data_IF_170061993108
#
_entry.id   IF_170061993108
#
_cell.length_a   1.000
_cell.length_b   1.000
_cell.length_c   1.000
_cell.angle_alpha   90.00
_cell.angle_beta   90.00
_cell.angle_gamma   90.00
#
_symmetry.space_group_name_H-M   'P 1'
#
loop_
_entity.id
_entity.type
_entity.pdbx_description
1 polymer ?
#
# COMPACT_ATOMS: atom_id res chain seq x y z
N UNK A 1 -10.05 38.14 -12.45
CA UNK A 1 -9.43 37.20 -12.24
C UNK A 1 -9.03 36.80 -10.87
N UNK A 2 -9.91 35.60 -10.50
CA UNK A 2 -9.15 35.20 -8.89
C UNK A 2 -8.74 34.23 -8.73
N UNK A 3 -7.36 35.29 -8.69
CA UNK A 3 -6.17 34.34 -8.38
C UNK A 3 -5.71 33.31 -7.35
N UNK A 4 -6.74 33.46 -6.26
CA UNK A 4 -6.82 32.97 -4.69
C UNK A 4 -7.33 31.62 -5.08
N UNK A 5 -8.35 31.14 -5.67
CA UNK A 5 -8.88 29.57 -5.92
C UNK A 5 -7.85 28.73 -7.21
N UNK A 6 -7.78 29.75 -7.91
CA UNK A 6 -6.40 28.78 -8.94
C UNK A 6 -5.40 28.57 -8.39
N UNK A 7 -4.91 29.38 -7.50
CA UNK A 7 -3.48 28.89 -6.75
C UNK A 7 -3.95 27.68 -5.82
N UNK A 8 -5.14 27.86 -5.05
CA UNK A 8 -5.45 26.54 -4.25
C UNK A 8 -5.65 25.10 -5.04
N UNK A 9 -6.21 25.17 -5.85
CA UNK A 9 -6.20 24.28 -6.89
C UNK A 9 -5.06 23.73 -7.65
N UNK A 10 -3.72 24.73 -7.48
CA UNK A 10 -2.84 23.94 -8.24
C UNK A 10 -1.90 23.04 -6.95
N UNK A 11 -1.81 23.83 -5.75
CA UNK A 11 -1.69 23.33 -4.47
C UNK A 11 -2.26 22.01 -4.11
N UNK A 12 -3.26 22.01 -4.58
CA UNK A 12 -4.24 20.64 -4.36
C UNK A 12 -4.05 19.88 -5.11
N UNK A 13 -3.65 20.06 -6.61
CA UNK A 13 -3.27 19.39 -7.48
C UNK A 13 -2.23 18.45 -7.09
N UNK A 14 -1.13 19.52 -6.96
CA UNK A 14 0.51 18.82 -6.43
C UNK A 14 0.19 17.85 -5.43
N UNK A 15 -0.30 17.95 -4.71
CA UNK A 15 -0.71 17.10 -3.29
C UNK A 15 -1.19 16.07 -3.91
N UNK A 16 -2.47 15.63 -5.12
CA UNK A 16 -2.76 14.53 -5.21
C UNK A 16 -2.04 13.87 -6.19
N UNK A 17 -0.93 14.42 -7.21
CA UNK A 17 0.06 13.69 -7.95
C UNK A 17 0.97 13.63 -6.89
N UNK A 18 1.33 13.71 -5.76
CA UNK A 18 1.97 13.51 -4.51
C UNK A 18 1.63 12.16 -4.40
N UNK A 19 0.45 12.24 -3.89
CA UNK A 19 0.00 10.97 -3.06
C UNK A 19 -0.34 9.50 -4.09
N UNK A 20 -0.68 10.25 -5.27
CA UNK A 20 -0.48 9.39 -6.87
C UNK A 20 1.17 8.46 -6.73
N UNK A 21 1.58 9.50 -6.77
CA UNK A 21 3.40 8.81 -7.09
C UNK A 21 3.82 8.26 -5.77
N UNK A 22 3.31 8.44 -4.16
CA UNK A 22 3.16 7.38 -2.78
C UNK A 22 2.70 6.14 -3.08
N UNK A 23 1.68 5.86 -4.23
CA UNK A 23 0.69 4.61 -4.53
C UNK A 23 1.46 4.16 -5.17
N UNK A 24 2.51 4.56 -6.15
CA UNK A 24 3.49 3.30 -7.29
C UNK A 24 4.37 3.40 -6.46
N UNK A 25 5.17 4.06 -5.88
CA UNK A 25 6.18 3.60 -4.56
C UNK A 25 5.67 2.61 -3.87
N UNK A 26 4.92 2.26 -3.29
CA UNK A 26 4.46 1.29 -2.71
C UNK A 26 4.45 0.02 -3.60
N UNK A 27 3.53 -0.09 -4.80
CA UNK A 27 3.82 -0.97 -5.50
C UNK A 27 4.83 -1.54 -6.16
N UNK A 28 6.03 -0.66 -6.61
CA UNK A 28 7.51 -1.16 -6.55
C UNK A 28 7.97 -1.61 -5.31
N UNK A 29 7.51 -1.11 -4.37
CA UNK A 29 8.47 -1.81 -3.45
C UNK A 29 8.52 -2.95 -2.93
N UNK A 30 7.10 -3.62 -3.56
CA UNK A 30 6.66 -5.06 -2.94
C UNK A 30 7.65 -6.23 -3.83
N UNK A 31 8.10 -5.80 -4.73
CA UNK A 31 9.04 -7.23 -5.64
C UNK A 31 9.92 -7.27 -4.30
N UNK A 32 11.01 -6.78 -3.80
CA UNK A 32 12.01 -7.01 -3.01
C UNK A 32 11.44 -7.71 -1.63
N UNK A 33 10.71 -7.30 -1.52
CA UNK A 33 9.42 -8.47 0.08
C UNK A 33 9.17 -9.58 -0.37
N UNK A 34 8.56 -9.57 -1.69
CA UNK A 34 7.95 -11.45 -2.35
C UNK A 34 8.95 -12.06 -2.54
N UNK A 35 10.15 -11.62 -2.92
CA UNK A 35 11.52 -12.32 -3.46
C UNK A 35 12.01 -13.06 -2.23
N UNK A 36 12.50 -12.69 -0.88
CA UNK A 36 12.66 -12.90 0.32
C UNK A 36 11.96 -13.43 0.91
N UNK A 37 10.65 -13.34 0.91
CA UNK A 37 9.77 -14.48 1.21
C UNK A 37 9.51 -15.83 0.75
N UNK A 38 9.89 -15.59 -0.78
CA UNK A 38 10.16 -16.89 -1.64
C UNK A 38 11.36 -17.91 -1.57
N UNK A 39 12.71 -16.93 -1.27
CA UNK A 39 13.55 -17.62 -0.79
C UNK A 39 13.55 -18.23 0.74
N UNK A 40 12.83 -17.53 1.43
CA UNK A 40 12.78 -18.16 2.95
C UNK A 40 11.58 -19.44 3.20
N UNK A 41 10.64 -19.55 2.04
CA UNK A 41 10.08 -21.00 1.70
C UNK A 41 10.44 -21.89 1.56
N UNK A 42 11.48 -21.71 0.17
CA UNK A 42 11.97 -22.59 -0.48
C UNK A 42 12.66 -23.31 0.68
N UNK A 43 13.71 -22.21 1.49
CA UNK A 43 14.45 -22.85 2.13
C UNK A 43 14.20 -23.26 3.93
N UNK A 44 12.87 -22.91 4.34
CA UNK A 44 12.11 -23.83 4.78
C UNK A 44 11.78 -25.04 4.36
N UNK A 45 11.53 -25.33 3.56
CA UNK A 45 10.87 -26.55 2.46
C UNK A 45 12.36 -27.30 2.79
N UNK A 46 13.38 -27.03 2.00
CA UNK A 46 14.78 -27.43 2.18
C UNK A 46 15.02 -28.28 3.41
N UNK A 47 14.76 -27.61 4.44
CA UNK A 47 15.32 -28.06 5.94
C UNK A 47 14.28 -29.52 6.17
N UNK A 48 13.00 -29.13 5.62
CA UNK A 48 11.89 -29.97 6.36
C UNK A 48 12.04 -31.21 5.33
N UNK A 49 12.18 -31.09 4.76
CA UNK A 49 12.35 -32.35 3.51
C UNK A 49 14.12 -33.19 3.63
N UNK A 50 14.98 -32.55 4.45
CA UNK A 50 16.26 -33.25 4.48
C UNK A 50 16.16 -34.24 5.42
N UNK A 51 16.00 -35.68 4.90
CA UNK A 51 15.72 -36.74 5.66
C UNK A 51 17.25 -37.34 6.57
N UNK A 52 18.13 -36.64 6.17
CA UNK A 52 19.71 -36.57 6.66
C UNK A 52 19.75 -36.65 8.49
N UNK A 53 18.28 -35.66 8.85
CA UNK A 53 17.69 -34.85 10.32
C UNK A 53 17.15 -35.41 11.01
N UNK A 54 16.80 -36.37 10.30
CA UNK A 54 15.59 -37.42 11.02
C UNK A 54 15.97 -38.29 12.23
N UNK A 55 17.85 -38.49 12.02
CA UNK A 55 18.50 -39.76 13.15
C UNK A 55 19.04 -38.50 14.34
N UNK A 56 18.62 -37.40 14.87
CA UNK A 56 19.47 -37.00 15.23
C UNK A 56 18.85 -37.13 16.94
N UNK A 57 19.80 -36.53 18.17
CA UNK A 57 19.39 -35.99 19.43
C UNK A 57 17.87 -35.14 19.07
N UNK A 58 17.05 -36.08 20.15
CA UNK A 58 16.40 -35.56 20.83
C UNK A 58 15.72 -34.06 20.66
N UNK A 59 16.27 -33.31 21.62
CA UNK A 59 16.56 -32.11 22.47
C UNK A 59 17.01 -31.22 21.27
N UNK A 60 18.10 -31.72 19.78
CA UNK A 60 18.07 -30.48 18.68
C UNK A 60 16.36 -30.75 18.14
N UNK A 61 16.46 -32.12 17.58
CA UNK A 61 15.50 -32.32 16.74
C UNK A 61 13.78 -31.31 17.16
N UNK A 62 13.79 -31.14 18.36
CA UNK A 62 12.77 -30.56 18.75
C UNK A 62 12.97 -29.07 18.85
N UNK A 63 14.03 -28.33 18.90
CA UNK A 63 14.51 -26.92 18.79
C UNK A 63 14.39 -26.63 17.03
N UNK A 64 15.03 -27.42 16.17
CA UNK A 64 14.83 -27.40 15.24
C UNK A 64 13.05 -27.24 14.42
N UNK A 65 11.70 -27.69 15.21
CA UNK A 65 10.67 -27.63 15.06
C UNK A 65 10.42 -26.58 15.53
N UNK A 66 10.77 -25.98 16.60
CA UNK A 66 10.27 -24.68 17.15
C UNK A 66 10.42 -23.63 16.42
N UNK A 67 11.87 -23.52 16.03
CA UNK A 67 12.16 -22.60 14.78
C UNK A 67 11.57 -22.14 13.56
N UNK A 68 11.00 -23.55 13.10
CA UNK A 68 10.44 -24.23 11.41
C UNK A 68 8.82 -23.02 12.08
N UNK A 69 8.67 -23.99 13.02
CA UNK A 69 6.86 -23.27 13.52
C UNK A 69 6.86 -21.31 13.80
N UNK A 70 8.10 -21.38 14.09
CA UNK A 70 8.05 -19.92 14.47
C UNK A 70 8.66 -19.06 13.18
N UNK A 71 9.30 -19.54 12.64
CA UNK A 71 9.33 -19.22 10.91
C UNK A 71 8.17 -18.71 10.47
N UNK A 72 7.66 -19.73 10.13
CA UNK A 72 6.58 -19.84 9.39
C UNK A 72 5.18 -19.23 9.91
N UNK A 73 4.82 -19.06 11.52
CA UNK A 73 4.37 -17.59 11.66
C UNK A 73 4.79 -16.51 11.52
N UNK A 74 5.81 -15.76 11.04
CA UNK A 74 6.43 -14.98 10.94
C UNK A 74 6.49 -14.19 9.58
N UNK A 75 6.40 -15.37 8.62
CA UNK A 75 5.78 -15.57 7.28
C UNK A 75 4.80 -15.41 7.05
N UNK A 76 3.49 -15.76 7.80
CA UNK A 76 2.68 -15.24 7.51
C UNK A 76 1.99 -14.02 8.04
N UNK A 77 2.63 -13.61 9.12
CA UNK A 77 2.22 -12.25 9.70
C UNK A 77 3.00 -11.32 8.72
N UNK A 78 3.95 -11.37 7.65
CA UNK A 78 4.46 -10.80 6.54
C UNK A 78 3.53 -10.37 5.64
N UNK A 79 2.79 -11.84 5.15
CA UNK A 79 2.02 -12.19 3.75
C UNK A 79 0.74 -11.06 4.38
N UNK A 80 0.39 -11.15 5.55
CA UNK A 80 -1.01 -10.03 5.88
C UNK A 80 -0.73 -8.98 6.08
N UNK A 81 0.93 -8.63 7.01
CA UNK A 81 1.00 -6.86 6.64
C UNK A 81 1.32 -6.34 4.82
N UNK A 82 1.87 -7.18 4.08
CA UNK A 82 2.00 -6.97 2.48
C UNK A 82 0.89 -7.16 1.66
N UNK A 83 -0.02 -7.73 2.00
CA UNK A 83 -1.48 -7.95 1.42
C UNK A 83 -2.36 -6.53 1.90
N UNK A 84 -2.03 -6.17 3.20
CA UNK A 84 -2.68 -4.48 3.33
C UNK A 84 -1.99 -3.58 2.75
N UNK A 85 -0.67 -3.89 2.85
CA UNK A 85 0.38 -2.82 1.35
C UNK A 85 -0.44 -3.03 0.33
N UNK A 86 -0.57 -4.16 -0.46
CA UNK A 86 -1.26 -4.13 -1.72
C UNK A 86 -2.55 -3.60 -1.93
N UNK A 87 -3.75 -4.22 -1.19
CA UNK A 87 -5.47 -3.85 -0.99
C UNK A 87 -5.57 -2.57 -0.63
N UNK A 88 -5.00 -2.13 0.42
CA UNK A 88 -5.52 -0.90 1.53
C UNK A 88 -6.46 -1.31 2.36
N UNK A 89 -6.44 -2.40 3.25
CA UNK A 89 -7.37 -2.93 4.06
C UNK A 89 -8.88 -2.64 4.47
N UNK A 90 -9.38 -1.47 3.88
CA UNK A 90 -10.77 -0.94 4.29
C UNK A 90 -10.70 0.63 3.09
N UNK A 91 -10.20 0.88 2.33
CA UNK A 91 -10.33 2.18 1.67
C UNK A 91 -9.72 2.26 -0.15
N UNK A 92 -10.30 2.22 -0.82
CA UNK A 92 -10.32 2.52 -2.26
C UNK A 92 -9.81 3.78 -2.30
N UNK A 93 -8.75 3.22 -3.49
CA UNK A 93 -7.53 4.90 -3.91
C UNK A 93 -8.51 5.63 -4.99
N UNK A 94 -9.04 7.08 -4.24
CA UNK A 94 -9.67 7.85 -5.12
C UNK A 94 -8.79 8.40 -6.31
N UNK A 95 -9.49 8.07 -7.24
CA UNK A 95 -9.89 8.41 -8.59
C UNK A 95 -10.90 10.05 -8.99
N UNK A 96 -10.08 11.23 -9.62
CA UNK A 96 -10.66 11.60 -10.03
C UNK A 96 -11.74 11.09 -10.99
N UNK A 97 -13.44 11.85 -10.94
CA UNK A 97 -14.75 11.28 -11.58
C UNK A 97 -13.75 11.42 -13.77
N UNK A 98 -14.84 10.82 -13.93
CA UNK A 98 -14.75 10.45 -15.34
C UNK A 98 -14.89 11.96 -16.08
N UNK A 99 -14.11 11.67 -17.04
CA UNK A 99 -15.00 13.19 -18.08
C UNK A 99 -15.86 12.81 -18.83
N UNK A 100 -16.89 11.85 -18.22
CA UNK A 100 -18.56 11.98 -18.67
C UNK A 100 -19.31 12.30 -17.78
N UNK A 101 -18.61 11.86 -16.32
CA UNK A 101 -19.78 12.66 -15.40
C UNK A 101 -19.33 14.44 -14.45
N UNK A 102 -18.16 14.32 -15.06
CA UNK A 102 -17.40 15.95 -14.78
C UNK A 102 -18.56 17.18 -15.79
N UNK A 103 -18.57 16.41 -17.40
CA UNK A 103 -19.32 17.03 -18.54
C UNK A 103 -21.18 16.92 -18.68
N UNK A 104 -21.20 16.07 -18.58
CA UNK A 104 -22.49 15.76 -18.49
C UNK A 104 -23.33 15.89 -17.66
N UNK A 105 -22.88 15.23 -15.91
CA UNK A 105 -23.21 15.70 -15.09
C UNK A 105 -23.28 17.22 -14.68
N UNK A 106 -22.02 18.06 -13.61
CA UNK A 106 -21.45 18.59 -12.73
C UNK A 106 -21.62 20.14 -14.22
N UNK A 107 -20.70 19.96 -15.33
CA UNK A 107 -20.70 21.15 -15.72
C UNK A 107 -21.86 21.51 -16.38
N UNK A 108 -22.93 20.85 -17.32
CA UNK A 108 -24.10 20.79 -17.80
C UNK A 108 -25.14 21.64 -16.75
N UNK A 109 -25.37 20.63 -16.27
CA UNK A 109 -25.96 21.17 -14.68
C UNK A 109 -25.64 22.70 -13.86
N UNK A 110 -24.55 23.22 -13.90
CA UNK A 110 -23.74 24.46 -13.18
C UNK A 110 -24.12 25.53 -14.41
N UNK A 111 -23.62 24.63 -15.91
CA UNK A 111 -24.48 25.73 -17.09
C UNK A 111 -25.77 26.10 -17.08
N UNK A 112 -26.39 25.34 -16.42
CA UNK A 112 -28.18 25.75 -17.07
C UNK A 112 -28.26 26.85 -15.24
N UNK A 113 -27.91 25.89 -14.32
CA UNK A 113 -28.11 27.14 -13.19
C UNK A 113 -27.51 28.39 -13.00
N UNK A 114 -26.28 28.25 -13.93
CA UNK A 114 -25.54 30.22 -14.04
C UNK A 114 -26.84 30.74 -15.63
N UNK A 115 -26.84 29.75 -16.16
CA UNK A 115 -28.03 30.83 -17.11
C UNK A 115 -29.15 31.58 -16.65
N UNK A 116 -29.67 30.28 -15.82
CA UNK A 116 -30.81 30.66 -15.31
C UNK A 116 -31.70 31.79 -14.16
N UNK A 117 -30.03 31.47 -13.33
CA UNK A 117 -30.19 32.42 -12.25
C UNK A 117 -29.39 33.53 -11.89
N UNK A 118 -28.15 33.62 -13.29
CA UNK A 118 -27.24 34.96 -13.43
C UNK A 118 -27.13 35.19 -14.77
N UNK A 119 -28.15 35.42 -15.96
CA UNK A 119 -28.05 35.85 -16.90
C UNK A 119 -26.85 36.93 -17.12
N UNK A 120 -26.53 37.86 -16.71
CA UNK A 120 -25.89 38.49 -17.10
C UNK A 120 -24.69 38.73 -16.81
N UNK A 121 -23.94 37.65 -15.69
CA UNK A 121 -22.67 37.17 -15.33
C UNK A 121 -22.47 35.42 -15.41
N UNK A 122 -23.33 34.94 -16.19
CA UNK A 122 -23.37 33.69 -16.14
C UNK A 122 -22.00 32.78 -16.37
N UNK A 123 -21.57 33.21 -17.17
CA UNK A 123 -20.09 32.86 -17.57
C UNK A 123 -18.96 32.91 -16.20
N UNK A 124 -18.65 33.62 -15.60
CA UNK A 124 -18.29 34.00 -14.68
C UNK A 124 -18.61 33.25 -13.22
N UNK A 125 -20.04 33.19 -13.05
CA UNK A 125 -20.31 32.33 -12.22
C UNK A 125 -20.33 30.76 -12.43
N UNK A 126 -20.18 30.59 -13.50
CA UNK A 126 -20.35 29.16 -13.84
C UNK A 126 -19.00 28.55 -13.89
N UNK A 127 -17.91 29.44 -14.03
CA UNK A 127 -16.56 29.55 -14.01
C UNK A 127 -16.05 29.17 -12.65
N UNK A 128 -16.25 29.96 -11.34
CA UNK A 128 -16.43 30.25 -10.00
C UNK A 128 -17.18 28.76 -9.26
N UNK A 129 -18.22 27.96 -9.62
CA UNK A 129 -18.80 27.11 -9.68
C UNK A 129 -17.50 25.87 -9.44
N UNK A 130 -17.64 25.54 -10.85
CA UNK A 130 -16.42 24.77 -11.22
C UNK A 130 -15.30 24.62 -10.53
N UNK A 131 -14.50 26.07 -10.04
CA UNK A 131 -13.24 25.96 -9.07
C UNK A 131 -13.77 25.08 -8.35
N UNK A 132 -14.91 25.92 -7.38
CA UNK A 132 -15.55 25.29 -6.25
C UNK A 132 -16.01 23.86 -6.11
N UNK A 133 -15.86 23.13 -7.04
CA UNK A 133 -16.44 21.55 -7.68
C UNK A 133 -15.10 20.84 -7.67
N UNK A 134 -14.04 21.50 -8.55
CA UNK A 134 -12.68 21.18 -8.63
C UNK A 134 -12.14 20.93 -7.39
N UNK A 135 -12.24 21.85 -6.55
CA UNK A 135 -11.64 22.00 -5.21
C UNK A 135 -11.81 20.97 -4.27
N UNK A 136 -13.51 20.95 -4.01
CA UNK A 136 -14.31 19.41 -3.79
C UNK A 136 -13.46 18.37 -3.78
N UNK A 137 -13.67 18.02 -5.19
CA UNK A 137 -12.83 16.52 -5.27
C UNK A 137 -11.86 16.48 -5.51
N UNK A 138 -10.41 18.02 -5.10
CA UNK A 138 -9.59 17.35 -4.86
C UNK A 138 -9.32 17.23 -3.50
N UNK A 139 -9.69 17.74 -2.83
CA UNK A 139 -10.29 17.76 -1.27
C UNK A 139 -10.50 16.14 -0.74
N UNK A 140 -11.78 15.46 -1.14
CA UNK A 140 -11.94 14.59 -0.71
C UNK A 140 -10.90 13.91 -1.64
N UNK A 141 -10.54 13.39 -2.08
CA UNK A 141 -9.34 12.53 -3.35
C UNK A 141 -8.15 13.01 -2.43
N UNK A 142 -7.75 13.88 -1.86
CA UNK A 142 -6.81 13.42 -1.20
C UNK A 142 -6.82 13.54 0.49
N UNK A 143 -7.84 14.03 1.24
CA UNK A 143 -7.98 13.57 2.14
C UNK A 143 -8.33 11.81 2.30
N UNK A 144 -8.86 10.77 1.22
CA UNK A 144 -9.18 9.37 1.10
C UNK A 144 -8.12 8.84 0.79
N UNK A 145 -6.94 9.49 -0.05
CA UNK A 145 -5.88 9.16 -0.36
C UNK A 145 -4.73 9.15 0.25
N UNK A 146 -4.55 10.23 1.32
CA UNK A 146 -3.86 10.04 2.42
C UNK A 146 -3.72 9.28 3.38
N UNK A 147 -5.02 9.13 3.89
CA UNK A 147 -5.16 8.04 5.03
C UNK A 147 -5.27 6.31 4.29
N UNK A 148 -5.03 6.17 2.91
CA UNK A 148 -4.99 5.00 2.34
C UNK A 148 -3.13 4.96 2.51
N UNK A 149 -2.67 6.02 2.15
CA UNK A 149 -1.47 5.52 1.81
C UNK A 149 -0.67 6.03 2.53
N UNK A 150 -0.94 6.67 4.06
CA UNK A 150 -0.48 6.36 5.72
C UNK A 150 -0.31 4.79 5.92
N UNK A 151 -1.75 4.28 6.34
CA UNK A 151 -2.13 2.73 6.22
C UNK A 151 -0.97 2.09 5.60
N UNK A 152 -0.74 2.68 4.24
CA UNK A 152 -0.08 1.22 3.64
C UNK A 152 1.62 1.78 4.05
N UNK A 153 2.26 2.91 4.63
CA UNK A 153 2.96 3.03 5.08
C UNK A 153 3.09 2.57 6.32
N UNK A 154 2.73 2.77 6.78
CA UNK A 154 2.81 1.68 8.18
C UNK A 154 3.06 0.35 7.93
N UNK A 155 1.87 -0.28 7.18
CA UNK A 155 1.78 -1.82 7.42
C UNK A 155 3.07 -2.33 6.03
N UNK A 156 3.66 -1.37 5.71
CA UNK A 156 5.14 -1.67 5.06
C UNK A 156 6.35 -1.78 5.81
N UNK A 157 6.72 -1.08 6.80
CA UNK A 157 7.43 -0.95 7.97
C UNK A 157 7.07 -1.98 8.73
N UNK A 158 6.47 -2.36 9.07
CA UNK A 158 5.60 -3.66 9.74
C UNK A 158 6.13 -5.41 8.82
N UNK A 159 5.77 -5.08 7.76
CA UNK A 159 6.15 -5.83 6.64
C UNK A 159 7.64 -6.16 6.80
N UNK A 160 8.56 -5.08 6.54
CA UNK A 160 10.19 -4.64 7.02
C UNK A 160 10.79 -5.27 7.99
N UNK A 161 10.00 -5.12 9.24
CA UNK A 161 10.21 -5.52 10.63
C UNK A 161 10.55 -6.70 10.56
N UNK A 162 9.21 -7.29 10.42
CA UNK A 162 8.64 -8.75 9.94
C UNK A 162 9.88 -9.54 9.50
N UNK A 163 9.95 -9.65 7.75
CA UNK A 163 11.19 -10.24 7.25
C UNK A 163 12.40 -10.41 7.94
N UNK A 164 12.71 -8.99 8.62
CA UNK A 164 14.01 -9.09 9.68
C UNK A 164 13.77 -10.14 10.51
N UNK A 165 13.06 -10.23 11.28
CA UNK A 165 13.00 -11.21 12.58
C UNK A 165 12.39 -12.61 11.52
N UNK A 166 12.07 -12.64 10.99
CA UNK A 166 11.89 -14.36 10.28
C UNK A 166 13.42 -14.27 9.27
N UNK A 167 14.48 -13.24 8.79
CA UNK A 167 15.50 -13.73 8.48
C UNK A 167 16.32 -14.08 9.49
N UNK A 168 16.25 -13.56 10.65
CA UNK A 168 16.78 -13.82 11.92
C UNK A 168 16.61 -15.21 12.43
N UNK A 169 15.72 -15.64 12.26
CA UNK A 169 14.95 -17.43 12.86
C UNK A 169 15.65 -18.02 11.54
N UNK A 170 15.32 -17.37 10.39
CA UNK A 170 15.94 -18.53 9.15
C UNK A 170 17.85 -18.59 8.80
N UNK A 171 18.38 -17.58 9.53
CA UNK A 171 19.74 -17.74 10.13
C UNK A 171 20.53 -18.46 10.98
N UNK A 172 19.42 -18.78 11.85
CA UNK A 172 19.56 -19.46 13.35
C UNK A 172 19.10 -20.42 13.51
N UNK A 173 18.21 -20.78 12.59
CA UNK A 173 17.82 -21.96 11.69
C UNK A 173 18.65 -22.85 10.80
N UNK A 174 19.58 -22.00 10.37
CA UNK A 174 20.73 -22.80 9.00
C UNK A 174 22.38 -22.87 10.37
N UNK A 175 22.36 -22.27 11.03
CA UNK A 175 23.98 -22.33 11.79
C UNK A 175 23.06 -23.58 12.93
N UNK A 176 22.04 -23.70 13.18
CA UNK A 176 21.59 -25.45 14.04
C UNK A 176 22.02 -26.02 13.09
N UNK A 177 21.31 -26.10 11.32
CA UNK A 177 21.76 -27.25 11.10
C UNK A 177 23.01 -27.33 10.42
N UNK A 178 24.20 -26.60 10.59
CA UNK A 178 24.95 -26.84 10.05
C UNK A 178 26.06 -27.42 11.34
N UNK A 179 25.72 -27.12 12.56
CA UNK A 179 26.25 -27.80 13.78
C UNK A 179 25.68 -29.14 13.16
N UNK A 180 24.44 -29.58 13.77
CA UNK A 180 23.83 -30.78 13.54
C UNK A 180 24.46 -31.65 12.46
N UNK A 181 25.01 -31.00 11.24
CA UNK A 181 25.86 -31.83 10.25
C UNK A 181 27.29 -32.11 10.59
N UNK A 182 27.79 -31.43 11.26
CA UNK A 182 28.75 -31.57 11.96
C UNK A 182 29.32 -32.57 12.62
N UNK A 183 28.66 -32.72 13.46
CA UNK A 183 28.62 -33.67 14.46
C UNK A 183 28.37 -35.08 13.88
#
# INVERSE_FOLDING_TARGET
MDTSKDYVISLLRDKYEYEQKRKEDFESSLGTPITVLSALFAGSYFVVSDSSLIGINCSLVTIKWILVILLLIALVVTLIFLFVVYFGFKRRYCSFPDSNTVYNGDFKALEQYAKENYPETSEEVLMDNLKDRAIEWYLDCNNNNTAVNDTRGNSLFYAKLSICISLSIGLALLILICFIKSI
#
